data_IF_443130464473
#
_entry.id   IF_443130464473
#
_cell.length_a   1.000
_cell.length_b   1.000
_cell.length_c   1.000
_cell.angle_alpha   90.00
_cell.angle_beta   90.00
_cell.angle_gamma   90.00
#
_symmetry.space_group_name_H-M   'P 1'
#
loop_
_entity.id
_entity.type
_entity.pdbx_description
1 polymer ?
#
# COMPACT_ATOMS: atom_id res chain seq x y z
N UNK A 1 -9.27 -10.44 26.41
CA UNK A 1 -10.08 -9.10 25.37
C UNK A 1 -9.90 -8.06 25.51
N UNK A 2 -8.77 -7.59 24.43
CA UNK A 2 -8.78 -6.21 23.62
C UNK A 2 -8.73 -6.75 22.77
N UNK A 3 -9.50 -5.75 21.80
CA UNK A 3 -9.94 -5.87 20.16
C UNK A 3 -8.93 -4.66 20.22
N UNK A 4 -7.71 -5.22 18.98
CA UNK A 4 -6.57 -3.98 18.60
C UNK A 4 -7.47 -3.74 17.50
N UNK A 5 -8.33 -1.92 17.19
CA UNK A 5 -8.76 -1.97 16.20
C UNK A 5 -7.70 -2.13 14.83
N UNK A 6 -8.62 -2.08 13.64
CA UNK A 6 -8.25 -2.50 12.67
C UNK A 6 -8.28 -1.16 11.81
N UNK A 7 -7.73 0.01 12.04
CA UNK A 7 -7.27 1.03 11.46
C UNK A 7 -5.98 1.37 10.76
N UNK A 8 -5.91 1.14 9.04
CA UNK A 8 -5.44 1.59 8.55
C UNK A 8 -4.25 0.51 7.22
N UNK A 9 -5.31 -0.35 7.19
CA UNK A 9 -4.72 -0.85 5.36
C UNK A 9 -5.43 -0.04 4.25
N UNK A 10 -6.13 1.37 4.39
CA UNK A 10 -6.63 1.83 3.16
C UNK A 10 -5.42 2.72 2.58
N UNK A 11 -4.28 2.57 3.20
CA UNK A 11 -2.84 3.56 3.09
C UNK A 11 -2.31 3.17 1.52
N UNK A 12 -2.58 1.54 1.29
CA UNK A 12 -1.75 1.29 0.27
C UNK A 12 -2.69 0.86 -0.85
N UNK A 13 -2.42 1.80 -1.67
CA UNK A 13 -3.20 1.95 -3.02
C UNK A 13 -3.49 0.76 -3.99
N UNK A 14 -1.99 -0.02 -3.35
CA UNK A 14 -1.65 -1.01 -4.44
C UNK A 14 -2.58 -2.44 -4.23
N UNK A 15 -3.29 -2.55 -3.06
CA UNK A 15 -4.56 -3.17 -2.33
C UNK A 15 -5.42 -2.76 -2.48
N UNK A 16 -5.88 -1.78 -3.37
CA UNK A 16 -7.43 -1.29 -3.91
C UNK A 16 -8.00 -2.01 -4.97
N UNK A 17 -9.17 -2.85 -4.39
CA UNK A 17 -10.19 -3.44 -5.56
C UNK A 17 -10.63 -2.31 -6.60
N UNK A 18 -11.31 -2.61 -7.65
CA UNK A 18 -11.91 -2.00 -8.30
C UNK A 18 -13.02 -0.39 -7.84
N UNK A 19 -13.53 -1.20 -6.74
CA UNK A 19 -14.80 -0.58 -6.31
C UNK A 19 -14.41 0.33 -5.67
N UNK A 20 -13.41 -0.19 -4.58
CA UNK A 20 -12.83 1.20 -3.53
C UNK A 20 -12.09 1.86 -4.30
N UNK A 21 -11.24 2.08 -5.44
CA UNK A 21 -10.82 3.03 -6.32
C UNK A 21 -11.56 3.37 -6.84
N UNK A 22 -12.67 3.19 -7.76
CA UNK A 22 -13.89 4.04 -7.93
C UNK A 22 -14.11 5.06 -6.97
N UNK A 23 -14.43 4.81 -5.48
CA UNK A 23 -14.96 5.40 -4.62
C UNK A 23 -14.26 6.92 -4.55
N UNK A 24 -12.47 6.59 -4.15
CA UNK A 24 -11.83 7.20 -4.05
C UNK A 24 -11.78 8.26 -5.29
N UNK A 25 -11.38 8.25 -6.34
CA UNK A 25 -11.56 8.86 -7.45
C UNK A 25 -12.83 9.86 -7.81
N UNK A 26 -13.88 9.56 -7.39
CA UNK A 26 -15.25 10.62 -6.71
C UNK A 26 -15.16 11.58 -5.87
N UNK A 27 -14.42 11.21 -4.86
CA UNK A 27 -14.01 11.88 -4.10
C UNK A 27 -13.31 13.01 -4.22
N UNK A 28 -12.54 12.95 -5.18
CA UNK A 28 -11.57 13.76 -5.38
C UNK A 28 -11.66 15.03 -6.28
N UNK A 29 -13.16 14.74 -6.75
CA UNK A 29 -14.38 15.22 -7.44
C UNK A 29 -13.83 16.11 -8.69
N UNK A 30 -12.84 15.30 -9.11
CA UNK A 30 -11.91 15.33 -10.78
C UNK A 30 -13.06 15.84 -11.91
N UNK A 31 -14.25 15.90 -11.79
CA UNK A 31 -15.26 16.22 -12.74
C UNK A 31 -15.40 15.25 -14.23
N UNK A 32 -14.57 13.78 -13.34
CA UNK A 32 -15.45 12.62 -14.87
C UNK A 32 -16.22 12.89 -14.56
N UNK A 33 -17.38 12.67 -16.00
CA UNK A 33 -18.73 11.77 -16.20
C UNK A 33 -18.71 10.10 -15.65
N UNK A 34 -19.76 9.62 -15.42
CA UNK A 34 -20.06 8.54 -15.05
C UNK A 34 -18.92 7.46 -16.08
N UNK A 35 -19.52 7.05 -16.90
CA UNK A 35 -19.47 6.43 -18.25
C UNK A 35 -17.50 6.34 -18.05
N UNK A 36 -16.53 7.10 -17.45
CA UNK A 36 -15.58 6.66 -17.17
C UNK A 36 -15.39 6.07 -16.37
N UNK A 37 -15.98 5.98 -15.03
CA UNK A 37 -15.32 5.11 -13.74
C UNK A 37 -15.93 3.53 -14.32
N UNK A 38 -17.09 3.41 -15.41
CA UNK A 38 -17.53 2.44 -15.96
C UNK A 38 -16.76 1.71 -16.90
N UNK A 39 -15.42 2.08 -17.73
CA UNK A 39 -14.41 1.68 -18.03
C UNK A 39 -13.46 1.18 -17.08
N UNK A 40 -13.23 1.68 -16.03
CA UNK A 40 -12.60 1.25 -15.07
C UNK A 40 -12.86 0.10 -14.58
N UNK A 41 -13.61 -0.38 -14.28
CA UNK A 41 -14.74 -1.46 -14.17
C UNK A 41 -14.40 -2.42 -15.01
N UNK A 42 -15.15 -2.05 -16.33
CA UNK A 42 -14.58 -3.32 -17.28
C UNK A 42 -13.55 -3.72 -17.82
N UNK A 43 -12.64 -2.68 -17.30
CA UNK A 43 -11.14 -3.26 -17.58
C UNK A 43 -10.26 -3.75 -16.32
N UNK A 44 -11.27 -3.89 -15.22
CA UNK A 44 -10.87 -4.89 -14.37
C UNK A 44 -9.67 -3.76 -13.58
N UNK A 45 -9.46 -2.76 -13.39
CA UNK A 45 -8.49 -1.77 -12.91
C UNK A 45 -8.24 -1.50 -11.58
N UNK A 46 -7.26 -2.30 -10.75
CA UNK A 46 -7.41 -2.27 -9.63
C UNK A 46 -5.92 -1.32 -9.30
N UNK A 47 -6.34 -0.83 -8.05
CA UNK A 47 -5.52 0.14 -7.71
C UNK A 47 -3.48 0.46 -8.12
N UNK A 48 -3.53 -0.98 -7.80
CA UNK A 48 -2.05 -1.84 -8.47
C UNK A 48 -1.52 -0.47 -9.72
N UNK A 49 -2.57 -1.03 -10.84
CA UNK A 49 -2.46 -1.62 -12.32
C UNK A 49 -2.72 0.56 -12.28
N UNK A 50 -3.71 0.79 -11.53
CA UNK A 50 -3.67 2.76 -11.96
C UNK A 50 -2.40 3.26 -11.23
N UNK A 51 -1.81 2.92 -10.90
CA UNK A 51 -0.69 3.57 -10.39
C UNK A 51 0.68 3.23 -11.14
N UNK A 52 0.46 2.44 -12.30
CA UNK A 52 1.20 2.46 -13.56
C UNK A 52 0.12 3.12 -14.59
N UNK A 53 -0.49 3.67 -14.52
CA UNK A 53 -1.47 3.81 -16.29
C UNK A 53 -0.74 4.98 -16.74
N UNK A 54 -0.49 5.35 -17.84
CA UNK A 54 -0.19 6.11 -18.85
C UNK A 54 -1.48 6.66 -19.56
N UNK A 55 -1.31 8.54 -20.41
CA UNK A 55 -2.52 8.50 -20.89
C UNK A 55 -2.57 7.58 -21.95
N UNK A 56 -1.61 6.98 -22.80
CA UNK A 56 -1.60 6.06 -24.05
C UNK A 56 -2.43 4.64 -23.64
N UNK A 57 -2.35 4.21 -22.32
CA UNK A 57 -3.12 3.31 -22.11
C UNK A 57 -4.43 3.16 -21.80
N UNK A 58 -4.84 4.30 -21.04
CA UNK A 58 -6.28 5.22 -20.99
C UNK A 58 -6.65 5.48 -22.24
N UNK A 59 -6.05 6.01 -23.23
CA UNK A 59 -6.56 6.45 -24.36
C UNK A 59 -6.59 5.00 -24.98
N UNK A 60 -6.14 3.93 -25.10
CA UNK A 60 -6.62 2.33 -25.76
C UNK A 60 -7.72 2.01 -25.29
N UNK A 61 -8.18 2.46 -23.90
CA UNK A 61 -9.37 1.92 -23.63
C UNK A 61 -10.41 2.43 -23.64
N UNK A 62 -10.32 3.85 -24.42
CA UNK A 62 -11.26 4.50 -24.80
C UNK A 62 -11.62 5.86 -23.89
N UNK A 63 -10.51 6.49 -23.49
CA UNK A 63 -11.05 7.39 -22.53
C UNK A 63 -10.90 8.78 -23.38
N UNK A 64 -11.15 9.95 -23.30
CA UNK A 64 -10.79 10.71 -24.20
C UNK A 64 -9.64 11.55 -23.63
N UNK A 65 -8.62 12.55 -23.89
CA UNK A 65 -7.74 13.10 -23.83
C UNK A 65 -7.86 13.83 -22.25
N UNK A 66 -8.76 14.52 -22.24
CA UNK A 66 -8.88 15.49 -20.66
C UNK A 66 -8.73 14.25 -19.75
N UNK A 67 -9.96 13.41 -19.74
CA UNK A 67 -9.98 12.30 -18.62
C UNK A 67 -8.96 11.57 -18.38
N UNK A 68 -8.12 11.54 -19.70
CA UNK A 68 -6.77 10.44 -19.28
C UNK A 68 -5.74 11.32 -18.74
N UNK A 69 -5.70 12.39 -19.10
CA UNK A 69 -4.73 13.58 -18.51
C UNK A 69 -4.97 13.77 -16.83
N UNK A 70 -6.25 14.04 -16.55
CA UNK A 70 -6.94 14.11 -15.32
C UNK A 70 -6.45 12.84 -14.51
N UNK A 71 -6.54 11.31 -15.10
CA UNK A 71 -6.50 9.84 -13.98
C UNK A 71 -4.91 9.65 -13.92
N UNK A 72 -4.41 10.38 -14.97
CA UNK A 72 -2.29 10.17 -14.91
C UNK A 72 -2.01 11.02 -14.00
N UNK A 73 -2.46 12.47 -13.76
CA UNK A 73 -1.74 13.19 -12.86
C UNK A 73 -2.27 12.79 -11.38
N UNK A 74 -3.55 11.87 -11.28
CA UNK A 74 -4.20 11.61 -9.89
C UNK A 74 -3.21 10.48 -9.38
N UNK A 75 -3.24 9.38 -10.62
CA UNK A 75 -2.45 8.46 -10.25
C UNK A 75 -0.72 8.76 -10.11
N UNK A 76 -0.15 9.92 -10.30
CA UNK A 76 1.43 10.22 -10.25
C UNK A 76 1.63 10.81 -8.66
N UNK A 77 0.33 12.00 -8.14
CA UNK A 77 0.10 12.17 -6.93
C UNK A 77 -0.40 11.43 -5.78
N UNK A 78 -0.75 10.19 -6.64
CA UNK A 78 -1.03 8.84 -5.63
C UNK A 78 0.14 8.50 -4.81
N UNK A 79 1.19 8.27 -6.30
CA UNK A 79 2.56 7.52 -6.25
C UNK A 79 3.28 8.82 -4.80
N UNK A 80 3.51 9.95 -5.25
CA UNK A 80 4.15 11.02 -4.26
C UNK A 80 3.70 11.31 -2.70
N UNK A 81 2.15 11.04 -2.50
CA UNK A 81 1.96 11.19 -1.33
C UNK A 81 1.90 9.74 -1.02
N UNK A 82 2.23 8.36 -1.52
CA UNK A 82 2.75 6.77 -1.25
C UNK A 82 4.19 7.06 -0.51
N UNK A 83 4.98 7.68 -1.50
CA UNK A 83 6.34 8.41 -0.98
C UNK A 83 6.56 8.90 0.42
N UNK A 84 5.86 9.91 0.41
CA UNK A 84 6.01 11.38 1.57
C UNK A 84 5.31 10.10 2.90
N UNK A 85 4.92 9.40 2.91
CA UNK A 85 3.68 8.63 4.34
C UNK A 85 5.18 8.04 4.49
N UNK A 86 5.96 7.54 3.87
CA UNK A 86 7.22 6.57 3.98
C UNK A 86 8.42 7.63 4.64
N UNK A 87 8.27 8.48 4.24
CA UNK A 87 9.32 9.47 4.40
C UNK A 87 9.29 10.46 5.95
N UNK A 88 7.90 10.47 6.51
CA UNK A 88 7.40 10.55 7.59
C UNK A 88 7.54 10.15 8.88
N UNK A 89 8.26 8.91 8.22
CA UNK A 89 8.95 8.21 9.42
C UNK A 89 10.72 8.65 9.55
N UNK A 90 10.93 9.60 10.30
CA UNK A 90 12.54 10.41 10.17
C UNK A 90 13.58 9.55 9.94
N UNK A 91 13.31 8.53 11.33
CA UNK A 91 14.05 7.32 11.46
C UNK A 91 13.69 6.75 12.29
N UNK A 92 14.26 5.28 12.06
CA UNK A 92 13.42 4.45 12.60
C UNK A 92 13.31 4.45 14.28
N UNK A 93 14.06 5.00 14.99
CA UNK A 93 13.79 5.72 16.46
C UNK A 93 12.41 6.00 16.53
N UNK A 94 11.99 6.76 15.53
CA UNK A 94 10.39 7.43 15.94
C UNK A 94 9.16 6.32 15.88
N UNK A 95 10.01 5.42 14.93
CA UNK A 95 8.75 3.93 14.73
C UNK A 95 9.05 3.73 16.48
N UNK A 96 10.38 3.30 16.87
CA UNK A 96 10.33 2.71 18.30
C UNK A 96 9.40 2.99 19.48
N UNK A 97 9.91 4.75 19.54
CA UNK A 97 9.61 5.11 20.66
C UNK A 97 7.70 4.95 20.65
N UNK A 98 6.56 5.17 19.54
CA UNK A 98 5.49 4.62 19.21
C UNK A 98 5.20 3.49 19.66
N UNK A 99 6.12 2.47 19.96
CA UNK A 99 5.97 1.17 20.31
C UNK A 99 7.05 0.95 22.02
N UNK A 100 6.77 2.67 22.65
CA UNK A 100 7.57 2.20 23.65
C UNK A 100 8.75 2.01 24.01
N UNK A 101 9.57 1.60 23.22
CA UNK A 101 10.63 0.87 22.97
C UNK A 101 11.74 2.47 22.65
N UNK A 102 11.94 3.42 24.12
CA UNK A 102 13.05 4.34 23.93
C UNK A 102 13.86 3.91 23.33
N UNK A 103 15.08 4.62 22.86
CA UNK A 103 16.40 4.45 22.62
C UNK A 103 17.37 4.17 23.52
N UNK A 104 16.82 3.89 25.04
CA UNK A 104 18.09 4.06 26.58
C UNK A 104 18.40 2.31 26.58
N UNK A 105 17.82 1.20 25.76
CA UNK A 105 17.88 0.11 25.91
C UNK A 105 17.24 -0.88 25.31
N UNK A 106 18.02 -2.25 24.31
CA UNK A 106 17.63 -2.98 23.63
C UNK A 106 17.00 -4.06 24.67
N UNK A 107 17.10 -3.78 26.26
CA UNK A 107 16.74 -4.83 27.44
C UNK A 107 15.45 -4.79 27.69
N UNK A 108 14.53 -3.81 27.14
CA UNK A 108 13.01 -4.36 27.03
C UNK A 108 12.27 -4.58 26.04
N UNK A 109 13.10 -5.17 24.57
CA UNK A 109 13.00 -6.14 23.52
C UNK A 109 12.87 -7.33 24.51
N UNK A 110 11.57 -8.00 23.99
CA UNK A 110 11.32 -9.52 24.50
C UNK A 110 12.88 -9.97 23.76
N UNK A 111 13.98 -10.55 24.60
CA UNK A 111 14.57 -11.53 23.63
C UNK A 111 14.33 -12.82 23.65
N UNK A 112 14.28 -13.08 22.27
CA UNK A 112 13.98 -14.70 22.16
C UNK A 112 14.89 -15.76 22.52
N UNK A 113 14.36 -16.48 23.16
CA UNK A 113 15.39 -17.50 23.41
C UNK A 113 15.25 -18.71 22.78
N UNK A 114 16.24 -19.00 21.47
CA UNK A 114 16.00 -20.07 21.27
C UNK A 114 15.78 -21.08 21.52
N UNK A 115 15.48 -22.34 21.11
CA UNK A 115 14.80 -23.53 21.45
C UNK A 115 16.30 -24.33 20.90
N UNK A 116 17.71 -24.47 21.79
CA UNK A 116 18.99 -25.16 21.66
C UNK A 116 18.50 -26.72 21.21
N UNK A 117 18.26 -27.52 20.39
CA UNK A 117 18.55 -28.99 20.03
C UNK A 117 19.74 -28.75 20.09
N UNK A 118 20.38 -30.20 20.63
CA UNK A 118 21.65 -31.00 20.13
C UNK A 118 21.47 -31.81 19.19
N UNK A 119 22.03 -31.26 17.94
CA UNK A 119 22.14 -32.72 16.84
C UNK A 119 23.22 -33.17 17.30
N UNK A 120 22.85 -35.02 17.12
CA UNK A 120 23.81 -35.52 17.37
C UNK A 120 24.53 -35.98 15.56
N UNK A 121 25.79 -36.26 15.58
CA UNK A 121 26.55 -36.59 14.45
C UNK A 121 25.83 -37.69 13.39
N UNK A 122 24.79 -38.57 14.18
CA UNK A 122 24.41 -39.89 13.51
C UNK A 122 22.79 -39.23 13.50
N UNK A 123 22.49 -38.25 13.29
CA UNK A 123 20.72 -37.47 12.76
C UNK A 123 20.74 -37.91 11.48
N UNK A 124 19.82 -39.08 11.30
CA UNK A 124 19.65 -39.53 9.75
C UNK A 124 18.88 -37.63 9.22
N UNK A 125 18.35 -37.51 9.68
CA UNK A 125 17.68 -35.88 8.95
C UNK A 125 18.91 -34.90 8.12
N UNK A 126 20.14 -34.69 8.40
CA UNK A 126 21.07 -34.44 7.80
C UNK A 126 22.01 -34.89 6.45
N UNK A 127 21.40 -35.92 6.20
CA UNK A 127 21.76 -36.78 4.82
C UNK A 127 20.93 -36.41 3.09
#
# INVERSE_FOLDING_TARGET
>A
MSTSTAEHDSCLVENWDTETLIDFLKEQNLKLEEKYYNILCNEEITGLSFLDMTEEKLSSYGFKGGPATLLTKEAKTLKEKLKRAFSSYHSLKEVLVKYGIDSNGIGNICQFLPAIYKLEDDDEELV
#
